data_IF_788101118401
#
_entry.id   IF_788101118401
#
_cell.length_a   1.000
_cell.length_b   1.000
_cell.length_c   1.000
_cell.angle_alpha   90.00
_cell.angle_beta   90.00
_cell.angle_gamma   90.00
#
_symmetry.space_group_name_H-M   'P 1'
#
loop_
_entity.id
_entity.type
_entity.pdbx_description
1 polymer ?
#
# COMPACT_ATOMS: atom_id res chain seq x y z
N UNK A 1 -46.61 -5.63 51.49
CA UNK A 1 -47.73 -6.50 51.20
C UNK A 1 -47.86 -6.71 49.80
N UNK A 2 -47.72 -7.85 48.98
CA UNK A 2 -48.02 -8.46 47.59
C UNK A 2 -47.08 -8.17 46.73
N UNK A 3 -45.50 -8.76 47.26
CA UNK A 3 -44.99 -9.82 46.73
C UNK A 3 -45.91 -10.68 45.74
N UNK A 4 -45.78 -11.55 44.50
CA UNK A 4 -46.19 -12.25 43.73
C UNK A 4 -46.80 -11.57 42.13
N UNK A 5 -46.38 -12.84 41.48
CA UNK A 5 -46.98 -12.83 40.10
C UNK A 5 -45.90 -11.84 39.31
N UNK A 6 -45.11 -12.10 38.27
CA UNK A 6 -44.27 -13.04 37.45
C UNK A 6 -43.29 -13.67 38.23
N UNK A 7 -43.05 -14.75 37.77
CA UNK A 7 -43.62 -15.85 37.77
C UNK A 7 -43.09 -16.37 36.07
N UNK A 8 -42.00 -17.38 36.72
CA UNK A 8 -41.10 -18.27 35.18
C UNK A 8 -41.62 -18.16 34.03
N UNK A 9 -40.11 -17.90 33.69
CA UNK A 9 -39.15 -18.32 32.70
C UNK A 9 -37.95 -18.87 33.18
N UNK A 10 -37.58 -20.05 34.37
CA UNK A 10 -37.09 -20.86 33.29
C UNK A 10 -36.19 -21.08 32.60
N UNK A 11 -35.10 -21.66 33.30
CA UNK A 11 -34.12 -22.82 33.08
C UNK A 11 -32.66 -22.44 32.29
N UNK A 12 -32.01 -22.27 33.01
CA UNK A 12 -30.82 -23.08 32.42
C UNK A 12 -29.52 -21.82 31.46
N UNK A 13 -28.77 -21.56 31.81
CA UNK A 13 -27.97 -20.69 30.89
C UNK A 13 -27.60 -21.98 29.65
N UNK A 14 -27.72 -21.98 28.42
CA UNK A 14 -27.21 -22.70 27.16
C UNK A 14 -26.23 -22.59 27.59
N UNK A 15 -25.20 -23.94 27.43
CA UNK A 15 -24.05 -23.98 27.07
C UNK A 15 -23.48 -22.97 26.52
N UNK A 16 -22.32 -22.25 26.75
CA UNK A 16 -21.54 -21.33 25.60
C UNK A 16 -21.80 -21.57 24.86
N UNK A 17 -22.11 -21.51 23.14
CA UNK A 17 -22.42 -21.82 22.04
C UNK A 17 -20.93 -21.64 21.47
N UNK A 18 -19.84 -22.49 21.22
CA UNK A 18 -18.44 -22.58 20.77
C UNK A 18 -18.78 -21.53 19.37
N UNK A 19 -18.17 -20.70 19.65
CA UNK A 19 -18.28 -19.80 18.25
C UNK A 19 -18.42 -20.67 16.91
N UNK A 20 -19.56 -20.86 16.14
CA UNK A 20 -19.86 -21.32 14.96
C UNK A 20 -18.60 -20.99 13.86
N UNK A 21 -18.25 -21.83 13.39
CA UNK A 21 -17.38 -21.84 11.70
C UNK A 21 -18.09 -20.90 11.10
N UNK A 22 -17.57 -20.01 10.78
CA UNK A 22 -18.09 -19.05 9.46
C UNK A 22 -17.90 -19.68 8.21
N UNK A 23 -19.03 -19.14 7.32
CA UNK A 23 -18.58 -19.96 6.00
C UNK A 23 -17.63 -19.33 5.54
N UNK A 24 -16.75 -20.38 5.48
CA UNK A 24 -15.39 -19.87 4.63
C UNK A 24 -16.15 -19.90 2.82
N UNK A 25 -16.54 -18.13 2.62
CA UNK A 25 -16.95 -17.93 1.45
C UNK A 25 -15.54 -18.61 0.21
N UNK A 26 -16.02 -19.33 -0.21
CA UNK A 26 -15.09 -20.38 -1.31
C UNK A 26 -14.72 -19.16 -2.03
N UNK A 27 -14.00 -18.58 -2.46
CA UNK A 27 -13.24 -18.41 -3.60
C UNK A 27 -11.73 -18.62 -3.97
N UNK A 28 -11.86 -20.19 -4.14
CA UNK A 28 -11.06 -20.96 -4.59
C UNK A 28 -11.07 -21.13 -6.27
N UNK A 29 -10.18 -20.06 -6.83
CA UNK A 29 -9.42 -19.98 -8.05
C UNK A 29 -8.38 -20.08 -8.17
N UNK A 30 -7.25 -20.54 -7.49
CA UNK A 30 -5.73 -20.60 -7.86
C UNK A 30 -5.25 -19.19 -7.46
N UNK A 31 -4.22 -18.91 -6.11
CA UNK A 31 -3.43 -18.26 -6.10
C UNK A 31 -2.80 -18.47 -4.60
N UNK A 32 -1.90 -18.82 -4.97
CA UNK A 32 -1.15 -19.03 -3.44
C UNK A 32 -0.58 -18.12 -2.63
N UNK A 33 -0.95 -17.80 -1.71
CA UNK A 33 -0.94 -16.84 -0.79
C UNK A 33 0.72 -17.06 -0.15
N UNK A 34 1.77 -17.46 -0.21
CA UNK A 34 3.04 -18.29 0.17
C UNK A 34 3.46 -17.27 -0.29
N UNK A 35 3.29 -15.72 -0.23
CA UNK A 35 4.04 -14.39 -0.17
C UNK A 35 4.47 -14.25 1.48
N UNK A 36 5.79 -15.03 2.08
CA UNK A 36 6.29 -14.15 3.17
C UNK A 36 7.07 -12.69 2.54
N UNK A 37 6.62 -11.72 2.58
CA UNK A 37 6.82 -10.45 2.45
C UNK A 37 8.04 -10.10 1.38
N UNK A 38 7.69 -10.48 0.34
CA UNK A 38 8.26 -10.09 -1.06
C UNK A 38 7.07 -9.90 -2.15
N UNK A 39 6.02 -9.54 -2.21
CA UNK A 39 5.21 -9.08 -3.71
C UNK A 39 6.31 -9.10 -4.21
N UNK A 40 6.42 -10.09 -5.40
CA UNK A 40 6.84 -9.29 -6.95
C UNK A 40 5.70 -8.63 -7.28
N UNK A 41 6.61 -7.22 -7.03
CA UNK A 41 5.01 -6.20 -7.85
C UNK A 41 5.10 -6.34 -9.26
N UNK A 42 4.66 -6.95 -9.96
CA UNK A 42 4.66 -7.34 -11.23
C UNK A 42 5.62 -6.99 -12.17
N UNK A 43 6.44 -8.44 -12.92
CA UNK A 43 7.24 -8.49 -13.81
C UNK A 43 6.73 -7.92 -15.08
N UNK A 44 6.01 -6.75 -15.24
CA UNK A 44 5.48 -6.59 -16.30
C UNK A 44 5.18 -4.40 -15.65
N UNK A 45 5.79 -3.99 -14.61
CA UNK A 45 5.52 -2.75 -13.82
C UNK A 45 6.45 -1.95 -15.54
N UNK A 46 5.34 -1.03 -15.72
CA UNK A 46 5.35 -0.19 -17.10
C UNK A 46 7.29 0.55 -17.02
N UNK A 47 7.96 -0.31 -18.27
CA UNK A 47 9.56 0.04 -18.03
C UNK A 47 9.41 0.90 -19.15
N UNK A 48 8.46 2.02 -19.43
CA UNK A 48 8.50 2.77 -21.00
C UNK A 48 8.25 4.31 -20.12
N UNK A 49 8.97 4.20 -18.94
CA UNK A 49 9.26 6.11 -18.58
C UNK A 49 11.05 5.86 -18.97
N UNK A 50 11.69 7.71 -18.83
CA UNK A 50 13.52 7.99 -19.04
C UNK A 50 13.70 7.35 -17.45
N UNK A 51 14.97 6.50 -17.94
CA UNK A 51 15.55 6.08 -16.49
C UNK A 51 16.08 7.27 -15.45
N UNK A 52 15.62 7.93 -16.11
CA UNK A 52 16.52 10.04 -15.49
C UNK A 52 15.32 10.34 -14.61
N UNK A 53 14.46 9.47 -14.65
CA UNK A 53 12.99 9.83 -14.10
C UNK A 53 13.14 8.89 -12.60
N UNK A 54 13.49 7.58 -12.71
CA UNK A 54 13.63 6.47 -11.71
C UNK A 54 14.86 7.08 -10.59
N UNK A 55 14.25 8.51 -9.51
CA UNK A 55 15.29 8.43 -8.65
C UNK A 55 15.24 8.08 -7.59
N UNK A 56 14.51 7.25 -7.05
CA UNK A 56 14.38 5.79 -6.11
C UNK A 56 15.40 4.72 -6.46
N UNK A 57 15.48 4.78 -7.51
CA UNK A 57 16.43 3.21 -8.54
C UNK A 57 16.12 2.27 -8.06
N UNK A 58 14.27 1.95 -7.77
CA UNK A 58 13.83 0.72 -7.97
C UNK A 58 12.99 0.08 -8.79
N UNK A 59 13.27 0.65 -10.49
CA UNK A 59 13.03 -0.01 -11.74
C UNK A 59 11.61 0.45 -11.87
N UNK A 60 10.64 0.97 -11.01
CA UNK A 60 9.38 1.22 -11.72
C UNK A 60 9.22 3.11 -11.25
N UNK A 61 8.72 3.51 -12.81
CA UNK A 61 8.43 4.76 -12.36
C UNK A 61 6.92 5.13 -11.94
N UNK A 62 7.13 5.31 -10.69
CA UNK A 62 5.63 5.69 -10.05
C UNK A 62 5.63 7.00 -9.00
N UNK A 63 4.70 7.53 -7.90
CA UNK A 63 4.93 8.63 -7.37
C UNK A 63 5.99 8.77 -6.28
N UNK A 64 6.84 7.30 -5.88
CA UNK A 64 7.95 7.45 -5.05
C UNK A 64 8.99 8.04 -5.54
N UNK A 65 9.26 7.94 -6.97
CA UNK A 65 10.22 9.35 -7.48
C UNK A 65 10.11 10.83 -7.61
N UNK A 66 8.74 10.62 -7.26
CA UNK A 66 8.25 12.10 -7.35
C UNK A 66 8.59 13.14 -5.87
N UNK A 67 8.54 11.84 -5.06
CA UNK A 67 8.73 12.09 -3.77
C UNK A 67 10.27 12.37 -3.43
N UNK A 68 10.85 11.41 -4.03
CA UNK A 68 12.39 10.93 -3.45
C UNK A 68 13.16 12.67 -4.53
N UNK A 69 12.56 12.66 -5.89
CA UNK A 69 13.04 13.93 -6.39
C UNK A 69 12.75 15.43 -6.06
N UNK A 70 12.00 15.33 -4.75
CA UNK A 70 11.55 16.55 -4.46
C UNK A 70 12.11 16.54 -2.82
N UNK A 71 12.74 15.60 -2.18
CA UNK A 71 13.86 15.26 -1.28
C UNK A 71 15.25 15.70 -1.86
N UNK A 72 15.40 15.30 -3.39
CA UNK A 72 16.82 15.46 -3.95
C UNK A 72 16.68 17.48 -3.96
N UNK A 73 15.51 18.03 -4.28
CA UNK A 73 15.60 19.81 -4.47
C UNK A 73 15.64 20.56 -3.03
N UNK A 74 14.85 19.69 -2.21
CA UNK A 74 15.16 20.36 -0.56
C UNK A 74 15.99 19.94 0.11
N UNK A 75 16.87 19.24 0.01
CA UNK A 75 18.43 19.05 0.28
C UNK A 75 19.21 19.82 -0.47
N UNK A 76 19.24 20.05 -2.19
CA UNK A 76 20.13 20.74 -2.95
C UNK A 76 20.96 19.49 -3.01
N UNK A 77 20.53 18.25 -3.69
CA UNK A 77 21.47 17.64 -3.80
C UNK A 77 21.47 16.73 -5.47
N UNK A 78 22.49 16.22 -5.96
CA UNK A 78 22.69 16.25 -7.31
C UNK A 78 21.88 15.61 -7.97
N UNK A 79 20.83 15.22 -8.04
CA UNK A 79 19.71 13.96 -7.95
C UNK A 79 18.89 14.99 -8.46
N UNK A 80 18.63 16.09 -8.05
CA UNK A 80 18.24 17.21 -8.68
C UNK A 80 18.18 17.54 -10.07
N UNK A 81 19.78 17.91 -10.16
CA UNK A 81 20.16 18.73 -11.21
C UNK A 81 20.46 17.82 -12.12
N UNK A 82 18.78 18.13 -12.97
CA UNK A 82 18.31 16.61 -14.18
C UNK A 82 19.03 17.34 -15.44
N UNK A 83 19.27 18.53 -15.43
CA UNK A 83 19.80 19.16 -17.05
C UNK A 83 21.53 19.08 -16.95
N UNK A 84 22.00 18.34 -15.87
CA UNK A 84 23.60 18.98 -15.29
C UNK A 84 24.45 19.74 -15.79
N UNK A 85 23.38 21.53 -15.49
CA UNK A 85 24.23 23.02 -15.70
C UNK A 85 24.75 22.87 -14.27
N UNK A 86 24.19 22.12 -13.45
CA UNK A 86 25.15 22.38 -11.65
C UNK A 86 24.18 23.78 -11.00
N UNK A 87 23.13 23.68 -11.29
CA UNK A 87 22.13 24.78 -10.98
C UNK A 87 20.66 24.19 -10.50
N UNK A 88 20.06 23.77 -9.50
CA UNK A 88 18.80 23.18 -9.16
C UNK A 88 18.00 24.63 -9.26
N UNK A 89 17.11 24.24 -10.17
CA UNK A 89 16.30 25.53 -10.68
C UNK A 89 14.73 25.00 -11.30
N UNK A 90 13.96 25.77 -11.75
CA UNK A 90 12.65 25.39 -12.50
C UNK A 90 13.10 24.46 -13.52
N UNK A 91 13.99 24.82 -14.35
CA UNK A 91 14.30 23.97 -15.68
C UNK A 91 14.48 22.16 -14.99
N UNK A 92 14.79 21.96 -14.23
CA UNK A 92 14.80 20.49 -13.72
C UNK A 92 13.75 20.05 -13.36
N UNK A 93 13.05 20.76 -12.91
CA UNK A 93 11.61 20.68 -12.42
C UNK A 93 10.46 20.45 -14.02
N UNK A 94 10.94 21.04 -14.93
CA UNK A 94 10.28 21.21 -16.31
C UNK A 94 10.93 19.97 -17.21
N UNK A 95 11.95 19.36 -16.52
CA UNK A 95 12.72 18.27 -17.56
C UNK A 95 11.60 16.74 -16.55
N UNK A 96 11.93 17.28 -15.24
CA UNK A 96 11.78 16.15 -14.81
C UNK A 96 10.40 15.47 -15.32
N UNK A 97 9.01 16.65 -15.63
CA UNK A 97 7.50 16.07 -16.01
C UNK A 97 7.48 16.32 -17.40
N UNK A 98 8.72 16.17 -18.13
CA UNK A 98 8.57 15.59 -19.57
C UNK A 98 9.41 14.49 -19.66
N UNK A 99 9.91 13.68 -18.56
CA UNK A 99 10.17 12.39 -18.52
C UNK A 99 9.15 11.42 -19.07
#
# INVERSE_FOLDING_TARGET
MLSHYLLAVMLAQPPALAPQPQPQEGWSAGHSIAQTESVPQSTTGYTSGSPLADINGDGVLDIFDVIAFINCVNTGAACADLNGDGVIDIFDVQLFIAL
#
